data_IF_916649392197
#
_entry.id   IF_916649392197
#
_cell.length_a   1.000
_cell.length_b   1.000
_cell.length_c   1.000
_cell.angle_alpha   90.00
_cell.angle_beta   90.00
_cell.angle_gamma   90.00
#
_symmetry.space_group_name_H-M   'P 1'
#
loop_
_entity.id
_entity.type
_entity.pdbx_description
1 polymer ?
#
# COMPACT_ATOMS: atom_id res chain seq x y z
N UNK A 1 -27.66 0.60 8.53
CA UNK A 1 -28.29 1.23 9.01
C UNK A 1 -28.22 2.81 8.99
N UNK A 2 -28.91 3.84 8.84
CA UNK A 2 -28.94 4.92 8.31
C UNK A 2 -28.62 5.82 10.02
N UNK A 3 -27.73 6.88 9.97
CA UNK A 3 -27.66 7.56 11.16
C UNK A 3 -27.17 9.15 10.81
N UNK A 4 -27.57 9.75 12.03
CA UNK A 4 -27.70 11.15 12.12
C UNK A 4 -26.36 11.69 12.48
N UNK A 5 -25.37 12.24 11.62
CA UNK A 5 -24.56 13.37 11.98
C UNK A 5 -24.63 14.74 11.69
N UNK A 6 -24.86 15.42 12.88
CA UNK A 6 -25.10 17.03 12.51
C UNK A 6 -26.55 16.53 12.53
N UNK A 7 -26.58 17.73 11.01
CA UNK A 7 -27.93 17.50 10.40
C UNK A 7 -28.27 16.67 8.97
N UNK A 8 -27.01 16.14 9.00
CA UNK A 8 -27.02 14.96 7.96
C UNK A 8 -27.46 13.54 8.10
N UNK A 9 -27.79 12.80 7.04
CA UNK A 9 -27.48 11.13 7.52
C UNK A 9 -26.69 10.47 7.05
N UNK A 10 -25.74 9.80 7.73
CA UNK A 10 -24.68 9.08 7.18
C UNK A 10 -24.75 7.32 7.19
N UNK A 11 -24.74 6.67 6.15
CA UNK A 11 -24.60 5.47 5.75
C UNK A 11 -23.72 4.83 6.99
N UNK A 12 -23.67 4.33 7.74
CA UNK A 12 -23.18 2.98 8.38
C UNK A 12 -23.18 1.64 8.15
N UNK A 13 -21.90 1.14 8.15
CA UNK A 13 -21.81 -0.59 8.28
C UNK A 13 -21.01 -1.02 9.65
N UNK A 14 -21.55 -2.21 10.00
CA UNK A 14 -21.15 -3.06 10.80
C UNK A 14 -20.10 -3.40 10.08
N UNK A 15 -19.08 -3.42 11.62
CA UNK A 15 -17.60 -4.05 11.13
C UNK A 15 -17.56 -5.20 12.00
N UNK A 16 -18.35 -5.50 13.16
CA UNK A 16 -18.34 -6.59 14.13
C UNK A 16 -19.69 -7.33 14.01
N UNK A 17 -19.52 -8.01 13.59
CA UNK A 17 -20.45 -9.64 13.13
C UNK A 17 -20.64 -10.06 14.26
N UNK A 18 -22.13 -10.08 14.45
CA UNK A 18 -22.64 -11.13 15.95
C UNK A 18 -22.44 -9.96 17.35
N UNK A 19 -22.07 -9.14 17.03
CA UNK A 19 -21.88 -8.34 18.46
C UNK A 19 -23.84 -7.16 18.16
N UNK A 20 -23.94 -6.85 19.34
CA UNK A 20 -25.57 -6.68 19.37
C UNK A 20 -25.34 -4.85 19.15
N UNK A 21 -26.42 -4.54 18.10
CA UNK A 21 -26.27 -3.25 17.82
C UNK A 21 -27.57 -2.46 18.35
N UNK A 22 -27.45 -1.56 19.98
CA UNK A 22 -28.46 -1.05 21.09
C UNK A 22 -29.25 -0.40 19.99
N UNK A 23 -30.18 0.19 20.70
CA UNK A 23 -31.33 0.69 20.02
C UNK A 23 -31.46 1.81 20.93
N UNK A 24 -31.13 2.77 20.91
CA UNK A 24 -31.30 4.39 21.58
C UNK A 24 -29.98 4.64 22.16
N UNK A 25 -28.74 4.16 21.62
CA UNK A 25 -27.55 4.71 21.93
C UNK A 25 -26.58 5.51 21.16
N UNK A 26 -26.06 6.73 21.78
CA UNK A 26 -25.25 7.96 21.06
C UNK A 26 -24.05 6.78 20.78
N UNK A 27 -23.84 7.19 19.55
CA UNK A 27 -22.23 6.75 19.09
C UNK A 27 -21.50 7.77 18.79
N UNK A 28 -20.66 8.09 18.97
CA UNK A 28 -19.37 8.83 18.69
C UNK A 28 -18.27 8.64 17.43
N UNK A 29 -18.26 9.52 16.77
CA UNK A 29 -17.54 9.18 15.38
C UNK A 29 -16.21 9.58 15.51
N UNK A 30 -14.85 9.03 15.33
CA UNK A 30 -13.77 8.80 15.28
C UNK A 30 -12.91 9.18 13.82
N UNK A 31 -11.75 9.74 13.27
CA UNK A 31 -11.12 9.26 12.73
C UNK A 31 -9.96 8.68 12.70
N UNK A 32 -9.53 8.69 14.18
CA UNK A 32 -8.53 7.78 14.55
C UNK A 32 -9.28 6.84 15.43
N UNK A 33 -9.62 5.25 15.29
CA UNK A 33 -10.20 4.70 16.10
C UNK A 33 -8.82 4.12 17.21
N UNK A 34 -9.21 5.14 18.71
CA UNK A 34 -8.46 4.70 19.68
C UNK A 34 -9.22 4.17 21.02
N UNK A 35 -8.79 3.02 21.28
CA UNK A 35 -9.60 1.97 22.37
C UNK A 35 -9.85 0.63 22.22
N UNK A 36 -8.86 0.16 21.04
CA UNK A 36 -8.91 -1.72 21.25
C UNK A 36 -10.30 -2.06 20.40
N UNK A 37 -11.04 -1.43 19.57
CA UNK A 37 -11.83 -1.65 18.36
C UNK A 37 -11.55 -2.51 17.44
N UNK A 38 -12.47 -2.97 16.82
CA UNK A 38 -12.46 -4.06 15.84
C UNK A 38 -11.40 -3.60 14.55
N UNK A 39 -11.73 -1.99 14.23
CA UNK A 39 -10.91 -1.62 12.94
C UNK A 39 -9.87 -1.56 13.25
N UNK A 40 -9.15 -0.63 14.76
CA UNK A 40 -7.56 -0.91 14.86
C UNK A 40 -6.68 -2.33 14.47
N UNK A 41 -7.37 -3.71 14.81
CA UNK A 41 -7.44 -5.46 14.74
C UNK A 41 -7.21 -5.19 12.82
N UNK A 42 -7.89 -4.91 12.38
CA UNK A 42 -7.25 -4.79 11.32
C UNK A 42 -6.23 -4.66 10.37
N UNK A 43 -5.91 -5.53 9.46
CA UNK A 43 -4.49 -5.52 8.72
C UNK A 43 -4.49 -4.36 7.99
N UNK A 44 -3.41 -3.76 7.46
CA UNK A 44 -3.29 -2.68 6.86
C UNK A 44 -4.00 -3.10 5.08
N UNK A 45 -3.62 -4.39 4.61
CA UNK A 45 -4.87 -4.74 3.28
C UNK A 45 -6.14 -5.01 3.75
N UNK A 46 -6.81 -5.22 5.00
CA UNK A 46 -8.27 -5.08 5.58
C UNK A 46 -8.89 -3.62 5.18
N UNK A 47 -7.86 -2.89 5.77
CA UNK A 47 -8.24 -1.40 5.32
C UNK A 47 -8.58 -1.13 4.19
N UNK A 48 -7.14 -1.16 3.01
CA UNK A 48 -7.13 -0.96 1.88
C UNK A 48 -8.23 -1.61 1.45
N UNK A 49 -9.13 -2.95 1.31
CA UNK A 49 -10.32 -2.87 0.74
C UNK A 49 -10.85 -2.51 1.47
N UNK A 50 -11.23 -2.53 2.61
CA UNK A 50 -12.61 -1.75 3.51
C UNK A 50 -12.90 -0.69 3.24
N UNK A 51 -11.81 0.31 2.58
CA UNK A 51 -11.65 1.42 1.91
C UNK A 51 -11.79 1.41 0.17
N UNK A 52 -12.08 0.61 -0.67
CA UNK A 52 -12.66 0.08 -1.84
C UNK A 52 -14.11 -0.61 -1.82
N UNK A 53 -14.21 -0.84 -0.42
CA UNK A 53 -15.67 -1.74 -0.76
C UNK A 53 -16.26 -0.57 -0.11
N UNK A 54 -16.50 0.72 0.64
CA UNK A 54 -16.97 1.68 0.90
C UNK A 54 -16.78 2.91 -0.37
N UNK A 55 -15.95 2.83 -1.34
CA UNK A 55 -15.76 3.75 -2.45
C UNK A 55 -16.88 3.08 -3.52
N UNK A 56 -17.03 1.92 -3.69
CA UNK A 56 -17.66 1.90 -4.89
C UNK A 56 -18.46 0.47 -4.52
N UNK A 57 -19.57 0.92 -3.16
CA UNK A 57 -20.62 0.41 -2.50
C UNK A 57 -21.51 1.58 -2.13
N UNK A 58 -22.78 1.31 -1.38
CA UNK A 58 -23.38 2.24 -1.72
C UNK A 58 -22.83 2.95 -0.10
N UNK A 59 -23.70 4.63 -0.23
CA UNK A 59 -24.06 5.04 -0.99
C UNK A 59 -23.31 5.83 -2.14
N UNK A 60 -21.94 5.62 -2.50
CA UNK A 60 -21.32 6.59 -3.60
C UNK A 60 -21.60 5.56 -4.70
N UNK A 61 -22.50 4.58 -4.64
CA UNK A 61 -22.62 4.16 -6.46
C UNK A 61 -23.77 4.88 -6.96
N UNK A 62 -23.99 5.31 -7.97
CA UNK A 62 -24.90 6.21 -8.84
C UNK A 62 -25.61 5.50 -9.82
N UNK A 63 -25.28 4.85 -10.28
CA UNK A 63 -26.14 4.00 -11.08
C UNK A 63 -27.40 3.49 -10.53
N UNK A 64 -27.81 3.44 -9.20
CA UNK A 64 -29.16 3.20 -8.69
C UNK A 64 -29.97 3.87 -9.62
N UNK A 65 -31.37 2.91 -9.88
CA UNK A 65 -32.63 3.20 -10.72
C UNK A 65 -33.59 3.46 -9.73
N UNK A 66 -33.34 2.60 -8.50
CA UNK A 66 -34.42 2.26 -7.88
C UNK A 66 -34.52 2.14 -5.88
N UNK A 67 -35.41 2.30 -5.21
CA UNK A 67 -35.44 2.12 -3.68
C UNK A 67 -34.40 0.89 -3.65
N UNK A 68 -34.89 -0.32 -4.66
CA UNK A 68 -35.00 -2.05 -3.72
C UNK A 68 -33.83 -2.24 -4.77
N UNK A 69 -33.04 -1.28 -5.56
CA UNK A 69 -31.29 -1.44 -6.07
C UNK A 69 -30.73 -0.66 -5.03
N UNK A 70 -30.85 0.24 -4.25
CA UNK A 70 -30.20 0.79 -3.28
C UNK A 70 -30.37 0.28 -2.28
N UNK A 71 -31.14 -0.71 -1.80
CA UNK A 71 -31.07 -1.49 -0.54
C UNK A 71 -30.58 -2.97 -0.54
N UNK A 72 -30.55 -3.62 -1.75
CA UNK A 72 -29.87 -4.21 -2.66
C UNK A 72 -28.10 -4.11 -2.85
N UNK A 73 -27.97 -2.88 -3.23
CA UNK A 73 -26.55 -2.50 -3.46
C UNK A 73 -25.78 -2.58 -1.47
N UNK A 74 -26.51 -1.50 -0.97
CA UNK A 74 -26.20 -1.32 0.34
C UNK A 74 -26.03 -2.91 1.16
N UNK A 75 -26.95 -3.69 0.74
CA UNK A 75 -26.93 -5.24 1.87
C UNK A 75 -25.77 -6.04 1.31
N UNK A 76 -25.19 -5.75 -0.22
CA UNK A 76 -23.93 -6.44 -0.86
C UNK A 76 -22.92 -5.74 -0.31
N UNK A 77 -22.94 -4.57 -0.02
CA UNK A 77 -21.87 -3.81 0.68
C UNK A 77 -21.50 -4.32 1.95
N UNK A 78 -23.02 -4.29 2.94
CA UNK A 78 -22.60 -4.80 4.07
C UNK A 78 -21.58 -6.29 4.10
N UNK A 79 -22.12 -7.17 3.39
CA UNK A 79 -21.66 -8.43 3.33
C UNK A 79 -20.20 -8.46 2.86
N UNK A 80 -20.01 -7.41 1.90
CA UNK A 80 -18.53 -7.25 1.71
C UNK A 80 -17.52 -6.72 2.50
N UNK A 81 -18.31 -5.88 3.45
CA UNK A 81 -17.79 -5.00 5.13
C UNK A 81 -17.08 -6.49 5.84
N UNK A 82 -18.16 -7.06 5.98
CA UNK A 82 -17.81 -8.45 6.48
C UNK A 82 -16.82 -9.71 6.61
N UNK A 83 -16.87 -9.88 5.14
CA UNK A 83 -16.42 -11.13 4.53
C UNK A 83 -15.08 -10.33 4.77
N UNK A 84 -14.66 -9.07 4.56
CA UNK A 84 -13.09 -8.20 5.10
C UNK A 84 -13.09 -7.97 6.66
N UNK A 85 -13.82 -7.95 7.23
CA UNK A 85 -13.35 -7.81 8.92
C UNK A 85 -13.28 -8.84 9.31
N UNK A 86 -13.95 -10.29 9.05
CA UNK A 86 -13.91 -11.49 9.56
C UNK A 86 -12.40 -11.93 8.97
N UNK A 87 -11.73 -11.53 7.77
CA UNK A 87 -10.60 -11.93 7.53
C UNK A 87 -11.13 -13.39 6.41
N UNK A 88 -12.37 -13.14 6.02
CA UNK A 88 -12.94 -14.37 4.74
C UNK A 88 -12.34 -13.81 3.50
N UNK A 89 -11.99 -12.05 3.53
CA UNK A 89 -11.76 -11.78 2.23
C UNK A 89 -10.21 -11.69 2.01
N UNK A 90 -9.27 -11.88 1.65
CA UNK A 90 -7.55 -11.13 1.40
C UNK A 90 -7.79 -10.84 0.16
N UNK A 91 -8.60 -10.37 -0.97
CA UNK A 91 -8.95 -9.49 -2.10
C UNK A 91 -9.60 -9.17 -2.89
N UNK A 92 -10.09 -8.70 -3.80
CA UNK A 92 -10.81 -8.46 -4.51
C UNK A 92 -11.87 -10.00 -4.62
N UNK A 93 -10.99 -10.55 -5.43
CA UNK A 93 -11.44 -12.15 -6.02
C UNK A 93 -11.31 -12.94 -5.69
N UNK A 94 -10.50 -13.14 -4.00
CA UNK A 94 -10.45 -14.40 -3.30
C UNK A 94 -11.17 -14.19 -2.07
N UNK A 95 -11.98 -15.12 -1.82
CA UNK A 95 -12.47 -15.43 -0.53
C UNK A 95 -12.49 -16.94 -0.14
N UNK A 96 -12.22 -16.53 0.92
CA UNK A 96 -12.08 -17.81 1.80
C UNK A 96 -13.79 -18.01 2.29
N UNK A 97 -15.10 -18.34 1.95
CA UNK A 97 -16.02 -18.02 2.81
C UNK A 97 -16.40 -19.70 3.73
N UNK A 98 -16.70 -19.13 4.94
CA UNK A 98 -16.80 -20.23 5.89
C UNK A 98 -18.46 -20.48 5.92
N UNK A 99 -19.18 -21.62 6.11
CA UNK A 99 -19.96 -21.98 6.60
C UNK A 99 -21.03 -20.84 7.91
N UNK A 100 -22.03 -20.16 7.79
CA UNK A 100 -22.05 -19.49 8.89
C UNK A 100 -23.38 -19.80 9.69
N UNK A 101 -23.24 -20.51 10.55
CA UNK A 101 -23.83 -20.96 11.37
C UNK A 101 -25.20 -20.04 11.63
N UNK A 102 -26.24 -19.76 10.77
CA UNK A 102 -27.73 -19.29 10.54
C UNK A 102 -28.41 -20.57 10.96
N UNK A 103 -28.98 -20.58 12.02
CA UNK A 103 -30.06 -21.58 12.31
C UNK A 103 -30.88 -21.75 10.84
N UNK A 104 -31.33 -22.57 10.70
CA UNK A 104 -32.13 -23.08 9.65
C UNK A 104 -31.27 -23.10 8.74
N UNK A 105 -30.53 -22.68 7.92
CA UNK A 105 -29.78 -22.49 6.82
C UNK A 105 -28.42 -23.43 6.70
N UNK A 106 -28.49 -23.72 5.44
CA UNK A 106 -26.87 -24.67 4.97
C UNK A 106 -26.45 -23.70 3.97
N UNK A 107 -25.30 -23.83 4.02
CA UNK A 107 -24.45 -23.11 3.38
C UNK A 107 -23.71 -21.87 3.97
N UNK A 108 -22.76 -21.40 2.70
CA UNK A 108 -22.33 -20.05 3.52
C UNK A 108 -23.63 -18.51 3.27
N UNK A 109 -22.87 -17.47 4.06
CA UNK A 109 -23.98 -16.11 4.02
C UNK A 109 -23.81 -15.99 2.06
N UNK A 110 -22.88 -16.04 1.97
CA UNK A 110 -22.80 -15.60 0.55
C UNK A 110 -23.50 -16.13 -0.44
N UNK A 111 -23.69 -17.26 0.00
CA UNK A 111 -24.52 -18.34 -1.28
C UNK A 111 -26.00 -18.16 -1.21
N UNK A 112 -26.14 -17.77 0.71
CA UNK A 112 -27.86 -17.48 0.62
C UNK A 112 -27.96 -16.20 0.14
N UNK A 113 -27.35 -15.12 0.23
CA UNK A 113 -27.25 -13.82 -0.23
C UNK A 113 -27.56 -13.87 -1.95
N UNK A 114 -26.59 -14.35 -2.02
CA UNK A 114 -26.70 -14.36 -3.79
C UNK A 114 -27.44 -15.33 -4.43
N UNK A 115 -28.83 -15.83 -3.86
CA UNK A 115 -29.56 -16.42 -4.76
C UNK A 115 -30.98 -15.11 -4.92
N UNK A 116 -30.70 -14.09 -4.21
CA UNK A 116 -31.60 -12.86 -5.05
C UNK A 116 -30.64 -12.43 -5.95
N UNK A 117 -31.67 -12.22 -6.98
CA UNK A 117 -30.18 -11.21 -8.18
C UNK A 117 -30.27 -10.56 -8.13
N UNK A 118 -30.71 -9.28 -7.46
CA UNK A 118 -30.92 -7.87 -7.22
C UNK A 118 -29.56 -7.30 -6.50
N UNK A 119 -29.10 -8.28 -5.58
CA UNK A 119 -28.30 -8.70 -4.11
C UNK A 119 -27.16 -8.75 -5.20
N UNK A 120 -27.03 -10.30 -6.18
CA UNK A 120 -26.19 -10.90 -6.84
C UNK A 120 -25.46 -10.04 -7.85
N UNK A 121 -26.21 -9.21 -8.35
CA UNK A 121 -26.26 -8.41 -9.30
C UNK A 121 -24.79 -7.04 -8.65
N UNK A 122 -25.26 -6.13 -7.61
CA UNK A 122 -24.29 -5.11 -6.84
C UNK A 122 -23.33 -5.86 -5.98
N UNK A 123 -23.24 -7.09 -5.95
CA UNK A 123 -22.14 -7.78 -4.91
C UNK A 123 -21.19 -8.11 -5.80
N UNK A 124 -21.52 -8.60 -7.50
CA UNK A 124 -20.58 -8.82 -8.25
C UNK A 124 -19.92 -7.55 -8.62
N UNK A 125 -20.92 -6.43 -9.41
CA UNK A 125 -20.40 -5.56 -9.73
C UNK A 125 -19.82 -4.35 -8.71
N UNK A 126 -19.06 -4.58 -7.19
CA UNK A 126 -18.97 -3.55 -6.71
C UNK A 126 -17.22 -4.69 -6.68
N UNK A 127 -17.54 -5.72 -6.18
CA UNK A 127 -16.28 -6.34 -6.27
C UNK A 127 -15.54 -6.36 -7.97
N UNK A 128 -15.76 -6.40 -8.75
CA UNK A 128 -15.65 -6.32 -9.90
C UNK A 128 -14.79 -4.46 -10.19
N UNK A 129 -15.59 -3.29 -9.71
CA UNK A 129 -15.06 -2.58 -9.72
C UNK A 129 -13.62 -2.13 -8.62
N UNK A 130 -13.40 -3.19 -7.62
CA UNK A 130 -12.88 -2.87 -6.66
C UNK A 130 -11.42 -3.90 -6.96
N UNK A 131 -11.48 -5.31 -7.80
CA UNK A 131 -10.67 -5.50 -8.52
C UNK A 131 -9.96 -4.74 -9.21
N UNK A 132 -10.53 -4.32 -10.13
CA UNK A 132 -10.00 -3.39 -11.12
C UNK A 132 -9.34 -2.28 -10.62
N UNK A 133 -9.56 -1.83 -9.43
CA UNK A 133 -8.53 -0.34 -8.85
C UNK A 133 -7.74 -1.05 -7.89
N UNK A 134 -7.71 -2.11 -7.39
CA UNK A 134 -6.66 -2.81 -6.29
C UNK A 134 -5.48 -3.40 -7.16
N UNK A 135 -5.51 -3.50 -8.64
CA UNK A 135 -4.63 -3.91 -9.25
C UNK A 135 -3.00 -3.17 -9.36
N UNK A 136 -2.02 -3.15 -8.75
CA UNK A 136 -1.00 -2.81 -8.52
C UNK A 136 0.21 -2.90 -10.09
N UNK A 137 1.27 -2.31 -10.54
CA UNK A 137 1.97 -2.17 -11.33
C UNK A 137 2.68 -4.08 -10.78
N UNK A 138 3.10 -4.71 -11.73
CA UNK A 138 3.74 -6.15 -11.34
C UNK A 138 4.70 -6.49 -10.86
N UNK A 139 5.65 -5.41 -11.08
CA UNK A 139 6.88 -5.02 -10.07
C UNK A 139 6.81 -4.52 -8.80
N UNK A 140 6.07 -4.56 -7.98
CA UNK A 140 5.65 -4.00 -6.73
C UNK A 140 4.92 -4.53 -5.66
N UNK A 141 4.96 -4.68 -4.65
CA UNK A 141 4.24 -5.17 -3.78
C UNK A 141 3.11 -4.93 -2.75
N UNK A 142 2.21 -5.53 -2.22
CA UNK A 142 1.27 -4.71 -1.50
C UNK A 142 1.51 -3.70 -0.17
N UNK A 143 3.00 -4.10 0.85
CA UNK A 143 3.30 -4.10 1.75
C UNK A 143 4.70 -3.42 1.40
N UNK A 144 5.32 -2.34 2.68
CA UNK A 144 6.70 -2.74 2.54
C UNK A 144 7.32 -3.52 3.18
N UNK A 145 6.66 -4.37 4.16
CA UNK A 145 7.55 -5.68 4.09
C UNK A 145 7.58 -6.70 3.47
N UNK A 146 6.72 -6.92 1.89
CA UNK A 146 6.59 -7.47 1.07
C UNK A 146 7.27 -6.89 -0.21
N UNK A 147 8.01 -5.75 -0.27
CA UNK A 147 8.35 -5.22 -1.15
C UNK A 147 9.65 -5.76 -1.99
N UNK A 148 9.25 -6.01 -3.02
CA UNK A 148 10.52 -6.95 -3.92
C UNK A 148 11.44 -5.68 -4.08
N UNK A 149 12.90 -6.50 -4.20
CA UNK A 149 14.06 -5.62 -4.37
C UNK A 149 14.61 -5.77 -5.80
N UNK A 150 15.27 -4.22 -6.16
CA UNK A 150 15.73 -4.86 -7.82
C UNK A 150 17.01 -3.89 -7.89
N UNK A 151 18.53 -4.23 -8.02
CA UNK A 151 19.55 -3.90 -7.99
C UNK A 151 19.71 -3.04 -9.06
N UNK A 152 20.06 -1.75 -9.20
CA UNK A 152 20.52 -0.87 -10.45
C UNK A 152 21.62 -1.10 -10.99
N UNK A 153 21.85 -1.25 -12.27
CA UNK A 153 22.68 -1.00 -13.12
C UNK A 153 23.61 -0.30 -13.36
N UNK A 154 25.00 -0.18 -13.86
CA UNK A 154 25.79 1.29 -13.82
C UNK A 154 25.76 0.96 -15.00
N UNK A 155 24.97 2.57 -15.65
CA UNK A 155 25.18 2.14 -17.16
C UNK A 155 25.41 3.79 -17.51
N UNK A 156 26.17 4.20 -18.25
CA UNK A 156 26.41 5.40 -19.03
C UNK A 156 26.72 6.65 -17.61
N UNK A 157 27.20 6.32 -17.18
CA UNK A 157 27.88 6.91 -15.23
C UNK A 157 26.14 7.48 -14.58
N UNK A 158 25.67 6.30 -14.55
CA UNK A 158 24.46 6.07 -13.56
C UNK A 158 23.91 4.63 -13.45
N UNK A 159 24.01 4.71 -11.99
CA UNK A 159 22.81 3.62 -12.03
C UNK A 159 21.16 3.76 -12.37
N UNK A 160 20.79 2.43 -12.95
CA UNK A 160 19.74 2.56 -13.76
C UNK A 160 18.84 1.42 -13.32
N UNK A 161 17.60 1.21 -13.54
CA UNK A 161 16.84 -0.34 -13.24
C UNK A 161 15.74 0.01 -14.17
N UNK A 162 15.12 -0.39 -15.17
CA UNK A 162 14.20 -0.56 -15.83
C UNK A 162 12.91 -1.44 -15.65
N UNK A 163 11.67 -1.26 -14.95
CA UNK A 163 10.53 -2.01 -14.55
C UNK A 163 9.36 -1.98 -15.49
N UNK A 164 8.86 -2.95 -15.99
CA UNK A 164 7.58 -3.54 -16.83
C UNK A 164 6.70 -3.73 -16.30
N UNK A 165 5.41 -2.92 -16.67
CA UNK A 165 4.33 -3.14 -15.83
C UNK A 165 3.48 -4.05 -16.33
N UNK A 166 3.52 -5.50 -16.44
CA UNK A 166 2.77 -6.74 -17.19
C UNK A 166 1.22 -6.15 -16.72
N UNK A 167 0.85 -5.61 -15.87
CA UNK A 167 -0.72 -5.14 -15.16
C UNK A 167 -1.13 -4.04 -16.56
N UNK A 168 -0.29 -3.16 -17.06
CA UNK A 168 -0.97 -1.97 -17.48
C UNK A 168 -1.62 -1.11 -16.65
N UNK A 169 -1.39 -1.19 -15.43
CA UNK A 169 -1.86 0.12 -14.52
C UNK A 169 -0.79 1.26 -13.80
N UNK A 170 0.65 1.03 -14.64
CA UNK A 170 1.36 1.97 -13.83
C UNK A 170 1.16 3.55 -14.30
N UNK A 171 0.61 3.60 -15.26
CA UNK A 171 -0.08 5.26 -15.64
C UNK A 171 -1.32 5.72 -14.95
N UNK A 172 -1.69 4.88 -14.08
CA UNK A 172 -2.15 5.21 -12.97
C UNK A 172 -1.91 5.58 -11.58
N UNK A 173 -0.38 5.57 -11.76
CA UNK A 173 0.11 5.87 -10.37
C UNK A 173 1.82 6.95 -10.46
N UNK A 174 1.94 7.44 -9.17
CA UNK A 174 2.67 8.57 -9.35
C UNK A 174 4.17 7.89 -7.84
N UNK A 175 5.33 8.19 -8.37
CA UNK A 175 5.91 8.19 -7.28
C UNK A 175 6.33 9.15 -6.21
N UNK A 176 5.62 8.69 -5.01
CA UNK A 176 5.60 9.81 -3.97
C UNK A 176 6.57 9.81 -2.83
N UNK A 177 7.50 8.67 -2.91
CA UNK A 177 8.96 9.02 -2.08
C UNK A 177 9.44 7.72 -2.83
N UNK A 178 10.66 8.83 -2.68
CA UNK A 178 11.67 7.69 -3.69
C UNK A 178 13.04 7.78 -2.76
N UNK A 179 13.38 8.54 -1.94
CA UNK A 179 14.49 8.38 -0.88
C UNK A 179 16.06 8.92 -2.32
N UNK A 180 15.47 10.03 -2.74
CA UNK A 180 16.67 10.27 -3.58
C UNK A 180 16.84 9.39 -5.12
N UNK A 181 15.91 8.39 -5.08
CA UNK A 181 16.45 8.23 -6.51
C UNK A 181 15.23 8.94 -7.51
N UNK A 182 15.76 9.49 -8.48
CA UNK A 182 14.89 9.65 -9.09
C UNK A 182 14.37 8.93 -10.48
N UNK A 183 12.80 9.16 -10.34
CA UNK A 183 12.35 8.58 -10.91
C UNK A 183 12.04 8.90 -12.47
N UNK A 184 11.32 8.01 -13.50
CA UNK A 184 10.35 8.80 -14.89
C UNK A 184 9.71 7.74 -14.69
N UNK A 185 8.08 7.85 -15.02
CA UNK A 185 6.99 6.59 -15.72
C UNK A 185 6.60 7.04 -17.22
N UNK A 186 7.14 5.87 -18.06
CA UNK A 186 6.88 5.99 -19.85
C UNK A 186 5.88 5.24 -20.05
N UNK A 187 4.91 5.45 -20.74
CA UNK A 187 3.79 4.47 -20.55
C UNK A 187 3.56 3.16 -19.46
N UNK A 188 4.08 1.93 -19.60
CA UNK A 188 4.16 0.63 -18.75
C UNK A 188 5.43 0.54 -18.15
N UNK A 189 6.55 1.43 -18.30
CA UNK A 189 8.33 1.57 -17.56
C UNK A 189 8.36 1.79 -16.70
N UNK A 190 8.74 2.12 -15.42
CA UNK A 190 9.23 2.89 -14.66
C UNK A 190 10.71 2.84 -14.41
N UNK A 191 10.82 3.50 -14.87
CA UNK A 191 12.73 4.01 -14.99
C UNK A 191 13.06 4.69 -13.49
N UNK A 192 13.65 3.88 -12.71
CA UNK A 192 14.87 4.75 -11.82
C UNK A 192 16.45 5.01 -11.63
N UNK A 193 17.01 5.65 -10.93
CA UNK A 193 18.18 6.20 -11.07
C UNK A 193 18.75 7.13 -10.18
N UNK A 194 20.02 6.65 -10.10
CA UNK A 194 20.73 7.39 -9.13
C UNK A 194 22.34 7.45 -9.87
N UNK A 195 23.08 9.21 -9.24
CA UNK A 195 23.98 9.51 -9.81
C UNK A 195 25.07 8.86 -8.73
N UNK A 196 24.80 8.49 -7.28
CA UNK A 196 25.69 8.24 -6.20
C UNK A 196 24.85 6.20 -5.74
N UNK A 197 25.94 5.58 -5.36
CA UNK A 197 25.78 3.92 -4.68
C UNK A 197 24.29 4.19 -3.53
N UNK A 198 24.03 3.17 -3.73
CA UNK A 198 22.22 3.19 -2.51
C UNK A 198 23.30 1.60 -1.81
N UNK A 199 23.80 1.49 -0.94
CA UNK A 199 24.32 0.53 -0.70
C UNK A 199 23.17 -0.27 0.33
N UNK A 200 22.59 0.68 1.28
CA UNK A 200 21.29 0.25 1.82
C UNK A 200 20.13 0.49 1.00
N UNK A 201 19.03 -0.67 1.36
CA UNK A 201 17.99 -0.70 0.12
C UNK A 201 17.04 0.79 0.62
N UNK A 202 16.36 1.11 -0.28
CA UNK A 202 16.09 2.35 -0.40
C UNK A 202 14.41 1.63 -0.94
N UNK A 203 13.39 2.49 -0.01
CA UNK A 203 11.88 2.45 -0.57
C UNK A 203 11.01 3.54 -1.34
N UNK A 204 11.01 2.29 -2.38
CA UNK A 204 10.21 3.46 -3.18
C UNK A 204 8.40 3.22 -3.43
N UNK A 205 7.97 4.68 -2.80
CA UNK A 205 6.25 4.12 -2.98
C UNK A 205 6.10 4.53 -3.90
N UNK A 206 4.82 4.16 -4.66
CA UNK A 206 4.32 4.82 -5.85
C UNK A 206 2.69 5.15 -5.21
N UNK A 207 1.74 6.00 -5.26
CA UNK A 207 0.27 6.17 -4.60
C UNK A 207 -0.45 6.03 -6.23
N UNK A 208 -1.79 5.70 -5.88
CA UNK A 208 -2.22 5.54 -7.17
C UNK A 208 -3.26 6.99 -7.26
N UNK A 209 -3.34 7.42 -8.47
CA UNK A 209 -3.92 8.77 -8.96
C UNK A 209 -5.10 8.51 -8.53
N UNK A 210 -6.07 9.32 -7.66
CA UNK A 210 -7.19 9.45 -7.62
C UNK A 210 -7.92 9.67 -9.29
N UNK A 211 -9.03 9.19 -9.82
CA UNK A 211 -9.84 8.63 -11.11
C UNK A 211 -10.55 10.84 -10.77
N UNK A 212 -10.70 11.04 -12.05
CA UNK A 212 -11.34 12.70 -11.61
C UNK A 212 -12.95 12.38 -11.38
N UNK A 213 -13.39 11.13 -11.61
CA UNK A 213 -14.95 10.35 -11.49
C UNK A 213 -15.39 9.98 -10.37
N UNK A 214 -14.56 9.53 -9.30
CA UNK A 214 -14.26 8.67 -8.24
C UNK A 214 -13.69 9.77 -7.02
N UNK A 215 -14.11 10.04 -5.89
CA UNK A 215 -14.19 10.21 -4.58
C UNK A 215 -13.59 8.66 -3.93
N UNK A 216 -12.17 9.13 -3.51
CA UNK A 216 -11.95 8.02 -2.44
C UNK A 216 -12.19 8.60 -1.13
N UNK A 217 -12.36 6.87 -0.33
CA UNK A 217 -13.23 7.27 0.47
C UNK A 217 -11.97 6.77 1.96
N UNK A 218 -12.16 7.70 2.89
CA UNK A 218 -11.25 7.87 4.07
C UNK A 218 -12.41 7.10 4.79
N UNK A 219 -12.50 6.49 6.26
CA UNK A 219 -12.94 6.22 7.25
C UNK A 219 -13.39 7.21 8.48
N UNK A 220 -14.76 7.11 8.76
CA UNK A 220 -15.25 7.91 10.24
C UNK A 220 -15.56 6.45 10.69
N UNK A 221 -14.98 5.96 12.18
CA UNK A 221 -15.15 4.91 12.84
C UNK A 221 -15.92 4.90 13.84
N UNK A 222 -17.31 4.40 14.60
CA UNK A 222 -18.44 5.08 15.18
C UNK A 222 -18.36 4.01 16.26
N UNK A 223 -18.00 4.10 17.33
CA UNK A 223 -18.12 3.53 18.83
C UNK A 223 -19.21 4.32 20.12
N UNK A 224 -19.21 3.09 20.72
CA UNK A 224 -20.24 3.45 21.98
C UNK A 224 -18.97 3.75 23.04
N UNK A 225 -19.05 5.45 23.73
CA UNK A 225 -17.95 5.97 24.00
C UNK A 225 -17.83 5.00 25.55
N UNK A 226 -16.75 4.13 26.14
CA UNK A 226 -16.88 3.46 27.09
C UNK A 226 -17.51 2.31 27.57
N UNK A 227 -18.11 1.85 26.29
CA UNK A 227 -18.86 0.29 26.30
C UNK A 227 -18.27 -0.06 24.46
N UNK A 228 -17.35 -0.09 24.10
CA UNK A 228 -16.67 -0.30 22.81
C UNK A 228 -16.80 -2.33 22.65
N UNK A 229 -16.15 -3.06 23.93
CA UNK A 229 -16.55 -4.22 23.60
C UNK A 229 -18.35 -4.82 23.70
N UNK A 230 -18.96 -4.23 24.14
CA UNK A 230 -20.51 -4.40 24.39
C UNK A 230 -21.51 -4.55 23.67
N UNK A 231 -21.06 -2.88 22.48
CA UNK A 231 -21.70 -2.48 21.57
C UNK A 231 -21.12 -3.04 20.13
N UNK A 232 -21.38 -3.16 19.26
CA UNK A 232 -20.80 -3.23 17.85
C UNK A 232 -20.25 -1.82 17.17
N UNK A 233 -19.03 -2.01 16.92
CA UNK A 233 -18.43 -1.18 15.87
C UNK A 233 -18.93 -0.93 14.63
N UNK A 234 -19.08 0.47 13.91
CA UNK A 234 -19.34 0.73 12.96
C UNK A 234 -18.53 1.08 11.84
N UNK A 235 -18.64 1.55 10.79
CA UNK A 235 -17.78 2.18 9.76
C UNK A 235 -18.91 3.13 8.82
N UNK A 236 -18.58 4.29 8.43
CA UNK A 236 -18.92 5.33 7.33
C UNK A 236 -17.59 5.88 6.54
N UNK A 237 -17.64 5.51 5.13
CA UNK A 237 -16.82 5.87 4.50
C UNK A 237 -17.29 7.77 4.43
N UNK A 238 -15.92 8.28 4.06
CA UNK A 238 -16.10 10.13 4.37
C UNK A 238 -14.87 10.29 2.69
N UNK A 239 -15.18 11.61 2.59
CA UNK A 239 -14.40 11.80 1.63
C UNK A 239 -12.67 11.74 2.17
N UNK A 240 -11.97 11.36 0.97
CA UNK A 240 -10.50 11.75 1.10
C UNK A 240 -9.86 11.81 0.15
N UNK A 241 -8.77 12.69 0.27
CA UNK A 241 -7.67 12.78 -0.59
C UNK A 241 -6.61 12.20 -1.30
N UNK A 242 -6.48 11.25 -0.53
CA UNK A 242 -5.33 9.79 -0.52
C UNK A 242 -6.22 8.63 -1.15
N UNK A 243 -5.82 8.08 -2.37
CA UNK A 243 -6.07 6.75 -2.63
C UNK A 243 -5.44 5.55 -1.69
N UNK A 244 -6.55 4.45 -1.68
CA UNK A 244 -5.97 3.44 -0.21
C UNK A 244 -5.01 2.42 -0.78
N UNK A 245 -4.91 2.16 -2.38
CA UNK A 245 -3.76 1.19 -3.13
C UNK A 245 -2.67 1.72 -2.72
N UNK A 246 -1.48 1.72 -2.15
CA UNK A 246 -0.11 1.84 -2.04
C UNK A 246 0.52 0.86 -2.88
N UNK A 247 1.36 1.32 -3.17
CA UNK A 247 2.60 -0.02 -4.52
C UNK A 247 4.10 -0.08 -3.45
N UNK A 248 4.93 -0.79 -3.51
CA UNK A 248 6.49 -0.28 -2.82
C UNK A 248 6.76 -1.53 -3.23
N UNK A 249 7.98 -0.96 -3.92
CA UNK A 249 9.45 -1.35 -4.26
C UNK A 249 10.65 -1.03 -3.83
N UNK A 250 11.29 -2.04 -3.56
CA UNK A 250 13.41 -1.33 -2.83
C UNK A 250 14.33 -1.21 -4.00
N UNK A 251 15.15 -0.46 -3.95
CA UNK A 251 16.36 -1.04 -4.90
C UNK A 251 17.40 -0.16 -3.91
N UNK A 252 18.45 -0.89 -4.71
CA UNK A 252 20.16 -1.07 -4.40
C UNK A 252 20.99 -0.24 -5.69
N UNK A 253 21.95 -0.13 -4.94
CA UNK A 253 22.76 0.14 -6.40
C UNK A 253 23.76 -0.05 -6.06
N UNK A 254 25.03 -0.90 -6.43
CA UNK A 254 26.21 -1.43 -5.83
C UNK A 254 27.67 -0.58 -5.73
N UNK A 255 28.40 -0.38 -4.73
CA UNK A 255 29.14 0.31 -4.56
C UNK A 255 30.60 -0.40 -4.62
N UNK A 256 31.26 -0.11 -5.39
CA UNK A 256 32.88 -0.52 -4.98
C UNK A 256 33.56 0.17 -4.03
N UNK A 257 35.25 -0.85 -3.92
CA UNK A 257 36.13 -0.25 -3.37
C UNK A 257 37.65 -0.63 -3.44
N UNK A 258 38.52 0.16 -3.34
CA UNK A 258 39.72 -0.17 -3.88
C UNK A 258 40.56 -0.06 -2.71
N UNK A 259 41.24 -1.16 -2.65
CA UNK A 259 42.48 -1.20 -1.75
C UNK A 259 43.75 -0.47 -2.05
N UNK A 260 44.45 0.09 -1.61
CA UNK A 260 46.05 0.67 -2.15
C UNK A 260 46.70 -0.24 -1.04
N UNK A 261 47.72 -0.87 -1.63
CA UNK A 261 48.87 -1.36 -0.53
C UNK A 261 50.43 -0.70 -1.06
N UNK A 262 50.48 0.09 -0.03
CA UNK A 262 52.05 0.64 -0.55
C UNK A 262 53.60 -0.31 0.04
N UNK A 263 54.08 -0.89 -1.10
CA UNK A 263 55.28 -1.74 -0.51
C UNK A 263 56.37 -0.92 -0.75
N UNK A 264 57.72 -0.53 -0.26
CA UNK A 264 58.92 -0.47 -0.25
C UNK A 264 60.29 -1.17 0.55
N UNK A 265 61.06 -1.14 -0.05
CA UNK A 265 62.66 -1.86 0.39
C UNK A 265 62.86 -1.51 1.46
N UNK A 266 62.68 -0.40 1.72
CA UNK A 266 63.28 -0.25 3.11
C UNK A 266 62.49 0.43 4.23
N UNK A 267 61.31 -0.66 4.22
CA UNK A 267 60.23 -0.68 5.05
C UNK A 267 59.04 0.24 5.13
N UNK A 268 59.46 1.22 4.99
CA UNK A 268 58.74 3.04 4.94
C UNK A 268 57.20 2.58 4.29
N UNK A 269 56.42 2.29 4.71
CA UNK A 269 55.02 2.54 3.90
C UNK A 269 53.52 3.07 4.61
N UNK A 270 54.38 3.49 5.71
CA UNK A 270 53.37 3.97 6.37
C UNK A 270 53.20 5.64 6.07
N UNK A 271 52.00 6.49 6.56
CA UNK A 271 52.21 7.69 6.53
C UNK A 271 52.69 8.32 4.78
N UNK A 272 52.66 7.88 3.77
CA UNK A 272 52.84 7.86 2.55
C UNK A 272 51.61 8.92 1.33
N UNK A 273 51.67 10.04 1.18
CA UNK A 273 50.88 10.64 0.79
C UNK A 273 50.41 10.27 -0.66
N UNK A 274 49.60 10.05 -1.36
CA UNK A 274 48.72 9.40 -2.61
C UNK A 274 47.63 10.78 -2.95
N UNK A 275 47.44 11.02 -4.13
CA UNK A 275 46.39 11.91 -4.56
C UNK A 275 45.90 10.71 -5.63
N UNK A 276 43.95 10.42 -5.04
CA UNK A 276 43.63 9.95 -5.59
C UNK A 276 41.93 10.75 -6.84
N UNK A 277 41.83 10.30 -7.94
CA UNK A 277 41.06 11.04 -8.71
C UNK A 277 40.35 9.87 -9.56
N UNK A 278 39.62 10.44 -10.42
CA UNK A 278 38.60 9.86 -10.99
C UNK A 278 36.96 9.81 -9.97
N UNK A 279 35.90 9.77 -10.91
CA UNK A 279 34.06 9.08 -10.99
C UNK A 279 33.80 10.23 -10.02
N UNK A 280 34.43 11.49 -9.73
CA UNK A 280 33.42 12.48 -8.92
C UNK A 280 34.87 11.91 -7.03
N UNK A 281 35.45 11.36 -7.20
CA UNK A 281 36.50 11.67 -6.40
C UNK A 281 37.46 11.97 -6.88
N UNK A 282 38.05 13.10 -6.06
CA UNK A 282 39.23 14.26 -5.58
C UNK A 282 39.56 14.08 -4.03
N UNK A 283 40.67 13.24 -3.92
CA UNK A 283 41.10 13.67 -2.67
C UNK A 283 42.69 13.35 -2.54
N UNK A 284 43.38 13.56 -1.43
CA UNK A 284 44.65 13.00 -1.11
C UNK A 284 44.47 11.96 0.36
N UNK A 285 45.08 11.30 0.54
CA UNK A 285 45.09 9.98 1.29
C UNK A 285 46.60 9.84 1.71
N UNK A 286 46.87 9.52 2.97
CA UNK A 286 47.95 8.84 3.42
C UNK A 286 47.67 7.55 3.93
N UNK A 287 48.74 6.58 3.65
CA UNK A 287 48.66 5.45 4.22
C UNK A 287 48.70 4.68 5.46
N UNK A 288 48.27 4.12 5.97
CA UNK A 288 47.88 3.51 7.81
C UNK A 288 49.39 3.44 7.82
N UNK A 289 49.90 2.88 9.01
CA UNK A 289 51.51 2.51 9.47
C UNK A 289 51.50 1.27 8.79
N UNK A 290 50.90 0.66 8.60
CA UNK A 290 50.75 -1.30 7.69
C UNK A 290 50.67 -0.53 6.17
N UNK A 291 51.17 0.65 5.44
CA UNK A 291 51.32 0.43 4.08
C UNK A 291 49.72 0.41 3.62
N UNK A 292 48.54 0.37 4.18
CA UNK A 292 47.61 0.08 3.92
C UNK A 292 46.69 1.22 3.55
N UNK A 293 45.94 1.79 2.99
CA UNK A 293 44.08 2.65 2.70
C UNK A 293 43.24 1.94 2.11
N UNK A 294 42.02 1.77 2.16
CA UNK A 294 40.56 1.81 1.40
C UNK A 294 39.53 2.64 1.29
N UNK A 295 39.39 2.79 0.28
CA UNK A 295 38.60 3.55 -0.56
C UNK A 295 37.41 2.66 -0.57
N UNK A 296 36.13 3.24 0.00
CA UNK A 296 34.91 2.61 -0.07
C UNK A 296 33.78 3.78 -1.13
N UNK A 297 32.72 2.70 -1.25
CA UNK A 297 31.36 3.59 -1.76
C UNK A 297 31.69 4.41 -3.27
N UNK A 298 32.81 3.87 -3.56
CA UNK A 298 32.80 4.13 -5.39
C UNK A 298 32.01 3.73 -6.42
N UNK A 299 31.77 4.52 -7.26
CA UNK A 299 30.94 4.26 -8.10
C UNK A 299 32.10 3.30 -9.27
N UNK A 300 31.35 2.49 -10.38
CA UNK A 300 32.49 1.66 -10.90
C UNK A 300 32.71 2.78 -12.53
N UNK A 301 34.06 2.24 -12.66
CA UNK A 301 35.34 3.01 -13.41
C UNK A 301 36.76 3.41 -13.19
N UNK A 302 36.91 4.09 -13.49
CA UNK A 302 38.67 4.37 -13.72
C UNK A 302 38.89 5.28 -12.71
N UNK A 303 39.88 5.11 -11.77
CA UNK A 303 40.30 5.61 -10.84
C UNK A 303 42.01 6.07 -10.98
N UNK A 304 43.00 6.79 -10.45
CA UNK A 304 44.01 7.36 -10.84
C UNK A 304 44.80 7.58 -9.32
N UNK A 305 45.78 6.91 -9.34
CA UNK A 305 46.24 7.22 -7.67
C UNK A 305 47.54 7.35 -7.68
#
# INVERSE_FOLDING_TARGET
>A
SQWVYGQDYVYCYCIEHGVPLPDDTSYAGSSNATHGNKYEQLSAEQKDLLALALTYGYPNRTDLETSKDANACYSATQLIVWQITLGFRSSPTELNDKTYPVSGYTGTMTEQLCRNKYFKEYYDLILSDMAAHYKRPSFTGTLQSSAPSYEMDFVDGKYTVTLTDENNVLQNFYVSSNGGVTASISGNKLTLSSSQPITDEVMIKLNRRIPSTNQTTGFLIWSVPGKEEANQDMVSGVPANNDPVPAYLKVSAPAGSVKLVKTSEDGKVGNVPFHISGNGVDQNIRTLSDGTFLLENLRPGVYEV
#
